data_IF_728881121328
#
_entry.id   IF_728881121328
#
_cell.length_a   1.000
_cell.length_b   1.000
_cell.length_c   1.000
_cell.angle_alpha   90.00
_cell.angle_beta   90.00
_cell.angle_gamma   90.00
#
_symmetry.space_group_name_H-M   'P 1'
#
loop_
_entity.id
_entity.type
_entity.pdbx_description
1 polymer ?
#
# COMPACT_ATOMS: atom_id res chain seq x y z
N UNK A 1 73.32 -10.36 34.56
CA UNK A 1 73.04 -8.92 34.59
C UNK A 1 72.31 -9.08 32.77
N UNK A 2 71.63 -8.06 32.74
CA UNK A 2 70.42 -7.76 33.49
C UNK A 2 69.03 -7.99 32.98
N UNK A 3 67.81 -8.23 33.80
CA UNK A 3 66.15 -8.89 33.21
C UNK A 3 65.46 -8.17 32.00
N UNK A 4 64.60 -8.80 31.33
CA UNK A 4 63.72 -8.43 30.96
C UNK A 4 62.23 -8.67 31.95
N UNK A 5 61.94 -7.30 31.88
CA UNK A 5 60.38 -7.29 32.69
C UNK A 5 59.48 -7.87 32.23
N UNK A 6 58.72 -9.21 32.43
CA UNK A 6 57.22 -8.91 32.20
C UNK A 6 56.08 -8.14 32.54
N UNK A 7 55.46 -7.38 31.90
CA UNK A 7 54.39 -6.40 32.35
C UNK A 7 53.03 -7.50 31.65
N UNK A 8 52.58 -7.41 33.06
CA UNK A 8 51.32 -8.26 32.37
C UNK A 8 49.97 -7.65 32.36
N UNK A 9 49.46 -7.46 31.20
CA UNK A 9 48.25 -6.83 30.98
C UNK A 9 46.88 -6.93 31.82
N UNK A 10 46.91 -5.93 32.16
CA UNK A 10 45.27 -6.17 33.17
C UNK A 10 44.31 -5.64 31.95
N UNK A 11 43.15 -6.46 31.93
CA UNK A 11 42.04 -5.98 31.32
C UNK A 11 41.48 -4.80 31.86
N UNK A 12 41.39 -4.26 30.77
CA UNK A 12 40.49 -2.86 30.82
C UNK A 12 39.10 -3.09 31.00
N UNK A 13 38.27 -3.18 31.71
CA UNK A 13 36.74 -3.51 31.44
C UNK A 13 36.34 -1.92 31.34
N UNK A 14 36.03 -2.26 29.86
CA UNK A 14 35.16 -0.89 29.34
C UNK A 14 33.91 -1.26 29.69
N UNK A 15 33.15 -0.45 31.56
CA UNK A 15 31.70 -0.19 31.45
C UNK A 15 31.01 0.50 30.29
N UNK A 16 30.16 0.05 28.68
CA UNK A 16 29.60 0.91 27.86
C UNK A 16 28.61 1.17 29.00
N UNK A 17 28.51 2.17 29.55
CA UNK A 17 27.48 2.42 30.17
C UNK A 17 26.37 3.18 28.22
N UNK A 18 25.87 2.21 28.44
CA UNK A 18 24.43 2.58 27.25
C UNK A 18 23.39 3.77 27.65
N UNK A 19 23.67 4.74 26.64
CA UNK A 19 22.96 5.85 27.00
C UNK A 19 22.03 5.42 26.30
N UNK A 20 20.52 4.96 26.62
CA UNK A 20 19.21 5.16 26.25
C UNK A 20 19.17 6.42 25.65
N UNK A 21 19.50 6.35 23.99
CA UNK A 21 18.46 7.62 23.38
C UNK A 21 17.18 7.60 23.66
N UNK A 22 16.51 8.43 24.07
CA UNK A 22 15.12 8.32 24.37
C UNK A 22 14.61 7.87 23.83
N UNK A 23 13.83 6.79 23.58
CA UNK A 23 13.09 6.42 22.74
C UNK A 23 11.55 7.01 23.06
N UNK A 24 11.40 7.48 21.61
CA UNK A 24 10.00 7.63 21.04
C UNK A 24 9.09 6.79 22.20
N UNK A 25 8.39 6.97 23.25
CA UNK A 25 7.56 6.38 23.92
C UNK A 25 6.46 6.23 22.94
N UNK A 26 6.35 5.36 22.77
CA UNK A 26 4.96 4.40 22.24
C UNK A 26 4.34 3.85 22.64
N UNK A 27 3.27 5.08 22.55
CA UNK A 27 2.03 4.96 23.49
C UNK A 27 1.56 3.16 23.74
N UNK A 28 1.37 2.64 25.01
CA UNK A 28 1.41 1.24 25.13
C UNK A 28 0.18 1.17 24.46
N UNK A 29 0.12 -0.68 24.03
CA UNK A 29 -1.54 -0.45 23.98
C UNK A 29 -2.56 -0.22 24.51
N UNK A 30 -3.51 0.17 23.96
CA UNK A 30 -4.91 0.89 24.65
C UNK A 30 -5.46 -0.84 24.22
N UNK A 31 -5.42 -1.38 25.77
CA UNK A 31 -6.63 -2.35 26.32
C UNK A 31 -7.49 -1.79 26.88
N UNK A 32 -8.46 -1.85 25.69
CA UNK A 32 -10.12 -2.18 25.88
C UNK A 32 -10.91 -1.84 26.78
N UNK A 33 -11.77 -0.50 26.11
CA UNK A 33 -12.81 -0.44 26.46
C UNK A 33 -13.94 -0.57 25.95
N UNK A 34 -14.92 -1.17 25.93
CA UNK A 34 -15.95 -1.96 24.88
C UNK A 34 -17.01 -0.72 24.41
N UNK A 35 -16.83 0.36 23.87
CA UNK A 35 -17.08 1.57 23.55
C UNK A 35 -16.73 1.66 21.88
N UNK A 36 -15.62 0.71 21.59
CA UNK A 36 -14.95 0.84 20.07
C UNK A 36 -16.21 0.13 19.76
N UNK A 37 -17.73 -0.20 19.40
CA UNK A 37 -18.55 -0.22 18.65
C UNK A 37 -19.13 0.36 17.42
N UNK A 38 -18.43 1.60 16.89
CA UNK A 38 -18.98 2.15 16.27
C UNK A 38 -18.00 3.06 15.39
N UNK A 39 -16.31 3.03 15.58
CA UNK A 39 -15.94 4.00 15.32
C UNK A 39 -15.38 3.37 13.70
N UNK A 40 -15.16 3.95 12.69
CA UNK A 40 -15.02 3.52 11.16
C UNK A 40 -13.83 3.38 11.27
N UNK A 41 -13.58 2.03 11.02
CA UNK A 41 -12.22 1.64 10.48
C UNK A 41 -11.74 2.10 9.23
N UNK A 42 -10.75 2.33 9.12
CA UNK A 42 -10.45 2.03 7.52
C UNK A 42 -9.63 1.12 7.64
N UNK A 43 -9.31 0.40 6.19
CA UNK A 43 -8.42 -1.09 6.54
C UNK A 43 -7.61 -0.77 5.23
N UNK A 44 -6.42 -1.58 5.30
CA UNK A 44 -5.06 -1.24 4.76
C UNK A 44 -4.45 -2.41 4.34
N UNK A 45 -3.83 -2.88 3.31
CA UNK A 45 -3.18 -4.13 3.45
C UNK A 45 -1.22 -3.57 3.09
N UNK A 46 -0.66 -4.34 4.61
CA UNK A 46 0.59 -4.68 4.46
C UNK A 46 1.32 -5.92 3.83
N UNK A 47 1.96 -5.54 2.62
CA UNK A 47 2.40 -6.81 2.01
C UNK A 47 3.75 -6.66 2.17
N UNK A 48 4.99 -8.20 2.89
CA UNK A 48 6.40 -8.06 2.83
C UNK A 48 7.09 -9.58 2.45
N UNK A 49 7.52 -9.61 1.56
CA UNK A 49 8.36 -10.32 0.56
C UNK A 49 9.51 -10.50 1.07
N UNK A 50 10.64 -11.12 1.49
CA UNK A 50 12.04 -11.48 1.49
C UNK A 50 12.25 -12.58 0.99
N UNK A 51 14.08 -12.38 0.79
CA UNK A 51 14.89 -13.29 -0.53
C UNK A 51 13.72 -13.81 -1.76
N UNK A 52 12.89 -12.90 -1.85
CA UNK A 52 11.92 -13.12 -3.01
C UNK A 52 11.12 -14.40 -2.96
N UNK A 53 11.26 -14.61 -1.76
CA UNK A 53 9.46 -15.59 -1.09
C UNK A 53 8.45 -15.04 -2.04
N UNK A 54 7.48 -15.94 -1.21
CA UNK A 54 5.81 -15.62 -1.45
C UNK A 54 5.82 -14.14 -0.44
N UNK A 55 4.61 -13.35 -1.12
CA UNK A 55 4.36 -12.27 0.10
C UNK A 55 3.67 -12.79 1.24
N UNK A 56 4.06 -12.52 2.42
CA UNK A 56 3.43 -12.46 3.15
C UNK A 56 2.09 -11.38 3.42
N UNK A 57 1.31 -11.43 3.56
CA UNK A 57 -0.28 -10.01 3.40
C UNK A 57 -0.43 -9.91 5.08
N UNK A 58 -0.59 -8.69 5.60
CA UNK A 58 -0.59 -8.41 7.00
C UNK A 58 -2.04 -7.31 6.80
N UNK A 59 -2.74 -7.94 7.03
CA UNK A 59 -4.15 -6.93 6.94
C UNK A 59 -4.18 -6.02 8.72
N UNK A 60 -3.74 -4.74 8.22
CA UNK A 60 -3.75 -3.41 8.79
C UNK A 60 -4.95 -2.90 8.93
N UNK A 61 -5.37 -2.14 10.43
CA UNK A 61 -6.82 -1.34 10.73
C UNK A 61 -6.15 0.22 11.13
N UNK A 62 -6.85 1.54 10.40
CA UNK A 62 -6.63 2.36 11.19
C UNK A 62 -7.51 3.11 11.90
N UNK A 63 -7.26 3.30 12.84
CA UNK A 63 -8.45 4.12 13.44
C UNK A 63 -8.48 5.76 13.12
N UNK A 64 -9.46 6.59 13.28
CA UNK A 64 -9.75 8.00 12.94
C UNK A 64 -9.02 8.66 13.90
N UNK A 65 -8.10 9.63 13.31
CA UNK A 65 -7.23 10.78 13.72
C UNK A 65 -7.29 11.77 13.43
N UNK A 66 -8.35 12.94 14.12
CA UNK A 66 -8.40 14.38 13.78
C UNK A 66 -9.07 14.02 12.16
N UNK A 67 -8.61 14.53 11.05
CA UNK A 67 -9.06 14.38 9.75
C UNK A 67 -9.29 13.45 9.03
N UNK A 68 -7.83 12.38 9.38
CA UNK A 68 -7.72 11.30 9.16
C UNK A 68 -7.58 9.83 9.76
N UNK A 69 -6.96 8.93 9.02
CA UNK A 69 -6.74 7.58 9.26
C UNK A 69 -5.61 7.44 9.98
N UNK A 70 -5.08 7.23 11.27
CA UNK A 70 -3.91 6.37 11.80
C UNK A 70 -3.58 5.04 11.88
N UNK A 71 -2.80 4.32 11.25
CA UNK A 71 -2.76 3.33 11.06
C UNK A 71 -1.02 2.63 11.96
N UNK A 72 -0.46 2.59 13.25
CA UNK A 72 -0.05 1.81 13.72
C UNK A 72 0.27 0.75 14.07
N UNK A 73 1.55 0.12 13.95
CA UNK A 73 1.44 -1.34 14.72
C UNK A 73 2.73 -1.58 14.54
N UNK A 74 3.67 -2.75 15.47
CA UNK A 74 4.60 -3.64 15.21
C UNK A 74 4.03 -5.09 15.22
N UNK A 75 4.84 -6.10 14.62
CA UNK A 75 4.81 -7.32 14.00
C UNK A 75 6.11 -7.78 14.27
N UNK A 76 6.75 -9.12 15.17
CA UNK A 76 7.95 -9.97 14.85
C UNK A 76 7.41 -11.16 13.44
N UNK A 77 7.87 -10.80 12.76
CA UNK A 77 7.86 -12.21 11.76
C UNK A 77 9.16 -13.23 12.21
N UNK A 78 8.79 -14.31 12.68
CA UNK A 78 10.10 -15.62 12.91
C UNK A 78 10.60 -15.82 11.25
N UNK A 79 9.64 -16.58 10.43
CA UNK A 79 9.97 -16.92 9.25
C UNK A 79 11.05 -15.72 8.63
N UNK A 80 10.67 -14.54 8.59
CA UNK A 80 11.81 -13.45 8.18
C UNK A 80 13.09 -13.01 8.90
N UNK A 81 13.02 -13.59 10.26
CA UNK A 81 13.94 -12.98 11.21
C UNK A 81 14.21 -11.03 11.36
N UNK A 82 12.41 -10.95 11.34
CA UNK A 82 12.58 -9.31 11.28
C UNK A 82 11.68 -8.53 11.64
N UNK A 83 11.44 -8.01 12.58
CA UNK A 83 10.46 -6.99 13.14
C UNK A 83 10.04 -5.85 12.31
N UNK A 84 8.44 -5.81 11.74
CA UNK A 84 8.34 -4.43 10.80
C UNK A 84 7.72 -3.52 12.09
N UNK A 85 7.72 -2.12 11.91
CA UNK A 85 6.61 -1.52 12.91
C UNK A 85 6.58 -0.22 12.08
N UNK A 86 5.09 0.46 11.93
CA UNK A 86 4.77 1.81 11.06
C UNK A 86 4.33 2.15 11.91
N UNK A 87 4.20 3.79 11.34
CA UNK A 87 2.80 4.64 12.12
C UNK A 87 2.94 5.42 10.87
N UNK A 88 1.66 5.42 10.32
CA UNK A 88 0.97 6.48 9.18
C UNK A 88 0.11 7.08 9.67
N UNK A 89 -0.45 8.49 9.47
CA UNK A 89 -0.97 9.27 9.03
C UNK A 89 -1.73 9.13 7.69
N UNK A 90 -3.33 9.05 7.14
CA UNK A 90 -3.67 8.70 5.88
C UNK A 90 -4.97 9.53 5.80
N UNK A 91 -4.85 10.49 4.95
CA UNK A 91 -6.12 11.12 4.93
C UNK A 91 -6.20 10.11 2.77
N UNK A 92 -7.57 9.50 3.24
CA UNK A 92 -8.34 9.01 1.74
C UNK A 92 -9.24 9.58 0.89
N UNK A 93 -9.76 10.59 1.22
CA UNK A 93 -10.51 11.26 0.57
C UNK A 93 -9.74 12.36 -0.66
N UNK A 94 -9.21 12.21 -1.93
CA UNK A 94 -8.45 12.60 -2.87
C UNK A 94 -8.93 14.04 -2.74
N UNK A 95 -10.33 14.47 -2.56
CA UNK A 95 -10.92 15.72 -2.77
C UNK A 95 -10.42 16.93 -1.54
N UNK A 96 -10.05 16.77 -0.21
CA UNK A 96 -9.47 17.16 -0.19
C UNK A 96 -7.80 17.39 0.36
N UNK A 97 -7.45 16.18 -0.94
CA UNK A 97 -5.51 15.92 -1.07
C UNK A 97 -5.40 14.92 -0.49
N UNK A 98 -5.95 13.83 -0.79
CA UNK A 98 -4.93 12.54 -0.31
C UNK A 98 -3.98 12.22 -0.50
N UNK A 99 -3.71 11.89 1.33
CA UNK A 99 -2.03 11.66 1.53
C UNK A 99 -1.73 10.38 2.54
N UNK A 100 -0.84 10.23 2.47
CA UNK A 100 -0.11 8.95 3.08
C UNK A 100 1.57 9.91 3.89
N UNK A 101 1.52 9.74 5.07
CA UNK A 101 2.42 10.03 5.73
C UNK A 101 3.28 9.85 7.39
N UNK A 102 3.93 9.29 7.23
CA UNK A 102 4.76 8.34 8.56
C UNK A 102 6.37 7.76 8.61
N UNK A 103 5.88 7.21 8.82
CA UNK A 103 7.16 6.05 9.41
C UNK A 103 7.08 4.62 9.52
N UNK A 104 7.77 4.05 8.64
CA UNK A 104 7.82 2.68 9.06
C UNK A 104 9.41 2.29 9.12
N UNK A 105 9.36 1.15 9.99
CA UNK A 105 11.06 0.55 9.87
C UNK A 105 11.03 -0.69 9.51
N UNK A 106 12.20 -1.45 9.67
CA UNK A 106 12.41 -2.74 9.71
C UNK A 106 13.28 -3.30 10.07
N UNK A 107 13.79 -3.99 11.27
CA UNK A 107 15.02 -4.35 11.91
C UNK A 107 14.80 -6.02 11.29
N UNK A 108 16.29 -6.28 11.19
CA UNK A 108 17.04 -7.16 10.75
C UNK A 108 17.57 -8.18 11.42
N UNK A 109 17.02 -8.72 12.41
CA UNK A 109 17.59 -9.95 13.43
C UNK A 109 17.91 -11.17 13.11
N UNK A 110 18.25 -11.53 11.62
CA UNK A 110 18.55 -12.48 11.18
C UNK A 110 20.87 -11.89 11.41
N UNK A 111 21.60 -12.98 11.15
CA UNK A 111 23.27 -12.49 11.40
C UNK A 111 23.67 -12.10 10.12
N UNK A 112 22.71 -12.44 9.32
CA UNK A 112 23.10 -12.14 7.79
C UNK A 112 21.92 -11.29 7.14
N UNK A 113 22.72 -10.60 5.76
CA UNK A 113 22.15 -9.62 5.27
C UNK A 113 21.16 -10.20 4.39
N UNK A 114 19.81 -9.56 4.49
CA UNK A 114 18.51 -10.16 3.68
C UNK A 114 18.01 -8.80 2.53
N UNK A 115 17.48 -9.28 1.99
CA UNK A 115 16.61 -8.55 1.03
C UNK A 115 14.90 -8.38 1.65
N UNK A 116 14.29 -6.99 1.58
CA UNK A 116 13.31 -7.11 1.57
C UNK A 116 12.49 -6.49 0.92
N UNK A 117 11.32 -6.23 0.52
CA UNK A 117 10.30 -5.51 -0.09
C UNK A 117 9.18 -5.87 0.78
N UNK A 118 8.70 -4.74 1.15
CA UNK A 118 7.84 -4.19 2.01
C UNK A 118 6.90 -3.10 1.14
N UNK A 119 5.35 -3.16 1.08
CA UNK A 119 4.34 -2.63 -0.12
C UNK A 119 3.62 -2.38 1.74
N UNK A 120 3.04 -1.04 1.47
CA UNK A 120 1.48 -0.84 1.87
C UNK A 120 0.74 -0.05 0.64
N UNK A 121 -0.78 -0.85 0.90
CA UNK A 121 -2.03 0.25 -0.03
C UNK A 121 -3.01 0.29 0.86
N UNK A 122 -3.51 1.62 0.93
CA UNK A 122 -4.61 1.61 1.10
C UNK A 122 -5.80 2.24 0.58
N UNK A 123 -6.67 1.48 0.05
CA UNK A 123 -8.37 1.76 -0.71
C UNK A 123 -8.39 3.25 -0.72
N UNK A 124 -8.71 3.79 -1.78
CA UNK A 124 -9.29 5.75 -2.03
C UNK A 124 -10.47 5.21 -2.09
N UNK A 125 -11.10 6.74 -1.68
CA UNK A 125 -12.51 7.23 -2.02
C UNK A 125 -12.70 8.37 -2.04
N UNK A 126 -13.27 8.94 -2.44
CA UNK A 126 -13.85 8.47 -4.10
C UNK A 126 -12.31 7.97 -4.93
N UNK A 127 -12.54 7.51 -5.56
CA UNK A 127 -11.76 7.29 -7.09
C UNK A 127 -10.98 8.46 -7.80
N UNK A 128 -10.26 8.68 -8.59
CA UNK A 128 -10.08 9.37 -9.58
C UNK A 128 -9.94 8.97 -11.17
N UNK A 129 -10.87 9.46 -11.92
CA UNK A 129 -10.55 8.47 -12.97
C UNK A 129 -9.57 9.66 -14.20
N UNK A 130 -9.51 10.83 -14.06
CA UNK A 130 -8.24 11.49 -15.15
C UNK A 130 -7.68 12.48 -14.32
N UNK A 131 -6.79 12.73 -14.69
CA UNK A 131 -5.64 13.96 -14.12
C UNK A 131 -5.03 14.17 -12.59
N UNK A 132 -4.37 13.03 -12.07
CA UNK A 132 -3.90 12.68 -11.54
C UNK A 132 -2.44 13.03 -10.98
N UNK A 133 -2.33 13.42 -9.77
CA UNK A 133 -1.03 14.14 -9.69
C UNK A 133 -0.40 13.60 -8.40
N UNK A 134 0.58 12.97 -8.18
CA UNK A 134 1.41 13.07 -6.84
C UNK A 134 2.75 13.86 -6.78
N UNK A 135 3.05 13.77 -5.48
CA UNK A 135 4.33 14.36 -5.30
C UNK A 135 4.71 13.76 -3.69
N UNK A 136 6.15 13.81 -3.38
CA UNK A 136 6.50 12.54 -2.22
C UNK A 136 7.71 13.07 -1.87
N UNK A 137 8.25 12.55 -0.57
CA UNK A 137 9.41 13.07 -0.07
C UNK A 137 9.55 11.55 1.03
N UNK A 138 10.93 11.58 0.81
CA UNK A 138 11.50 10.06 1.60
C UNK A 138 12.46 10.78 2.33
N UNK A 139 12.76 10.11 3.71
CA UNK A 139 14.58 10.29 4.26
C UNK A 139 14.04 8.72 4.54
N UNK A 140 15.57 8.23 3.97
CA UNK A 140 15.60 6.79 4.62
C UNK A 140 17.23 7.01 5.71
N UNK A 141 16.37 6.14 6.91
CA UNK A 141 18.12 6.49 7.49
C UNK A 141 18.06 4.62 8.32
N UNK A 142 19.41 4.46 7.70
CA UNK A 142 19.76 3.37 8.59
C UNK A 142 20.71 3.32 9.89
N UNK A 143 19.85 2.48 11.01
CA UNK A 143 20.70 2.57 12.18
C UNK A 143 21.48 1.44 12.28
N UNK A 144 22.83 1.62 12.59
CA UNK A 144 23.44 0.60 12.62
C UNK A 144 23.95 -0.16 14.17
N UNK A 145 24.36 -1.40 14.17
CA UNK A 145 24.84 -1.92 15.13
C UNK A 145 25.73 -2.28 15.11
N UNK A 146 26.62 -2.39 16.56
CA UNK A 146 28.37 -1.94 16.84
C UNK A 146 29.32 -2.27 16.02
N UNK A 147 28.92 -3.41 15.10
CA UNK A 147 30.09 -3.84 13.48
C UNK A 147 29.48 -3.03 12.30
N UNK A 148 29.36 -2.23 12.92
CA UNK A 148 28.60 -1.52 11.65
C UNK A 148 27.36 -1.76 10.57
N UNK A 149 26.93 -1.03 9.83
CA UNK A 149 25.28 -1.72 8.53
C UNK A 149 25.92 -0.86 7.47
N UNK A 150 24.78 -1.95 6.38
CA UNK A 150 25.06 -1.25 4.98
C UNK A 150 23.55 -1.87 5.04
N UNK A 151 23.01 -0.86 4.14
CA UNK A 151 21.80 -1.14 2.68
C UNK A 151 21.77 -0.78 1.82
N UNK A 152 21.84 -1.91 0.90
CA UNK A 152 22.17 -1.58 -0.20
C UNK A 152 21.01 -2.16 -1.25
N UNK A 153 21.24 -1.69 -2.56
CA UNK A 153 20.31 -1.89 -3.61
C UNK A 153 20.89 -2.19 -4.87
N UNK A 154 19.88 -2.99 -5.93
CA UNK A 154 21.34 -3.32 -7.11
C UNK A 154 20.60 -2.51 -8.29
N UNK A 155 21.34 -2.40 -9.38
CA UNK A 155 20.71 -1.85 -10.73
C UNK A 155 19.51 -2.01 -11.06
N UNK A 156 18.36 -1.20 -11.51
CA UNK A 156 17.36 -1.58 -11.86
C UNK A 156 16.67 -1.27 -10.64
N UNK A 157 16.45 -1.44 -9.86
CA UNK A 157 15.35 -1.10 -8.41
C UNK A 157 15.34 -0.02 -7.61
N UNK A 158 14.21 0.40 -7.02
CA UNK A 158 14.97 1.27 -6.34
C UNK A 158 14.08 1.58 -4.79
N UNK A 159 15.04 2.36 -3.98
CA UNK A 159 14.60 1.97 -2.55
C UNK A 159 13.03 2.18 -1.95
N UNK A 160 12.77 3.15 -2.66
CA UNK A 160 11.32 4.06 -2.54
C UNK A 160 10.45 4.23 -3.98
N UNK A 161 9.35 3.51 -3.99
CA UNK A 161 8.54 3.92 -4.60
C UNK A 161 7.08 4.58 -4.16
N UNK A 162 6.76 5.43 -5.05
CA UNK A 162 4.85 5.70 -4.86
C UNK A 162 4.18 4.69 -6.22
N UNK A 163 3.19 3.61 -4.64
CA UNK A 163 2.33 2.81 -5.75
C UNK A 163 1.05 3.18 -5.85
N UNK A 164 0.56 3.22 -7.27
CA UNK A 164 -0.68 3.61 -7.81
C UNK A 164 -1.73 2.23 -8.51
N UNK A 165 -2.57 1.54 -8.23
CA UNK A 165 -2.98 0.14 -8.09
C UNK A 165 -2.12 -0.42 -8.23
N UNK A 166 -1.19 -0.79 -7.12
CA UNK A 166 0.03 -1.87 -7.02
C UNK A 166 0.81 -1.41 -8.12
N UNK A 167 1.28 -0.49 -8.92
CA UNK A 167 2.20 -0.39 -9.83
C UNK A 167 3.04 0.84 -9.16
N UNK A 168 4.47 0.81 -9.71
CA UNK A 168 5.21 2.06 -9.17
C UNK A 168 5.31 2.93 -10.27
N UNK A 169 4.34 4.37 -10.10
CA UNK A 169 4.43 5.19 -10.71
C UNK A 169 5.32 6.25 -10.54
N UNK A 170 6.57 6.58 -9.17
CA UNK A 170 7.46 7.38 -9.16
C UNK A 170 8.49 6.29 -8.07
N UNK A 171 9.59 6.84 -8.41
CA UNK A 171 10.69 5.84 -7.72
C UNK A 171 11.63 6.63 -7.20
N UNK A 172 12.20 6.87 -6.11
CA UNK A 172 13.53 7.51 -5.76
C UNK A 172 14.50 6.62 -4.65
N UNK A 173 15.60 6.91 -5.05
CA UNK A 173 16.89 6.56 -4.62
C UNK A 173 17.26 5.24 -5.71
N UNK A 174 16.90 5.35 -6.75
CA UNK A 174 17.53 4.17 -7.94
C UNK A 174 18.60 3.67 -7.36
N UNK A 175 19.23 2.55 -7.63
CA UNK A 175 19.98 1.46 -7.55
C UNK A 175 20.98 2.01 -8.93
N UNK A 176 22.27 1.54 -8.91
CA UNK A 176 22.88 1.30 -7.80
C UNK A 176 22.81 1.85 -6.54
N UNK A 177 22.71 1.54 -5.42
CA UNK A 177 22.53 2.10 -4.42
C UNK A 177 23.17 1.43 -2.86
N UNK A 178 24.06 2.17 -2.34
CA UNK A 178 24.51 1.61 -0.90
C UNK A 178 24.91 3.18 0.02
N UNK A 179 24.23 2.83 1.67
CA UNK A 179 24.64 3.41 2.55
C UNK A 179 25.01 2.38 3.26
N UNK A 180 25.78 3.46 4.40
CA UNK A 180 26.52 2.23 5.44
C UNK A 180 28.48 2.84 6.28
N UNK A 181 28.22 1.95 6.90
CA UNK A 181 29.23 2.72 7.86
C UNK A 181 29.94 1.11 8.68
N UNK A 182 31.00 1.04 9.45
CA UNK A 182 31.73 0.31 10.01
C UNK A 182 31.83 0.01 11.33
N UNK A 183 31.36 0.82 11.80
CA UNK A 183 30.84 1.41 13.14
C UNK A 183 29.67 2.04 13.36
N UNK A 184 29.05 1.34 14.87
CA UNK A 184 28.05 2.12 15.39
C UNK A 184 27.80 3.14 14.96
N UNK A 185 26.32 3.54 14.39
CA UNK A 185 25.73 4.90 14.25
C UNK A 185 24.42 4.93 13.25
N UNK A 186 24.71 6.11 12.52
CA UNK A 186 23.49 6.83 11.94
C UNK A 186 23.83 7.12 10.27
N UNK A 187 22.96 6.98 9.46
CA UNK A 187 23.11 7.25 8.10
C UNK A 187 22.07 7.45 7.25
N UNK A 188 21.96 8.73 6.80
CA UNK A 188 20.82 9.06 6.18
C UNK A 188 20.35 9.59 4.57
N UNK A 189 19.94 9.83 3.64
CA UNK A 189 19.40 9.75 2.53
C UNK A 189 17.53 10.40 2.29
N UNK A 190 17.93 11.50 1.92
CA UNK A 190 16.86 12.52 1.48
C UNK A 190 16.79 12.22 -0.14
N UNK A 191 14.89 12.65 -0.52
CA UNK A 191 14.60 12.65 -1.93
C UNK A 191 13.27 13.18 -2.38
N UNK A 192 13.11 13.88 -2.97
CA UNK A 192 11.89 14.46 -3.07
C UNK A 192 11.64 14.41 -4.62
N UNK A 193 10.21 14.32 -4.98
CA UNK A 193 9.52 14.70 -6.04
C UNK A 193 8.32 15.41 -6.03
N UNK A 194 7.25 16.56 -7.20
CA UNK A 194 6.47 16.68 -7.11
C UNK A 194 6.20 17.73 -5.59
N UNK A 195 7.43 18.40 -5.27
CA UNK A 195 7.47 19.42 -3.65
C UNK A 195 7.51 20.91 -4.61
N UNK A 196 6.58 21.85 -3.84
CA UNK A 196 5.69 21.65 -2.44
C UNK A 196 4.34 21.41 -2.78
N UNK A 197 4.11 21.01 -4.22
CA UNK A 197 2.32 20.54 -4.42
C UNK A 197 2.95 19.53 -5.39
N UNK A 198 1.43 18.41 -5.44
CA UNK A 198 1.93 17.35 -6.75
C UNK A 198 1.49 17.63 -7.91
N UNK A 199 2.92 17.71 -8.67
CA UNK A 199 3.12 18.09 -10.09
C UNK A 199 3.15 16.57 -11.08
N UNK A 200 3.98 15.48 -10.68
CA UNK A 200 4.30 14.41 -11.21
C UNK A 200 2.43 13.71 -12.07
N UNK A 201 2.65 14.13 -12.81
CA UNK A 201 1.73 13.26 -13.57
C UNK A 201 1.22 12.02 -13.30
N UNK A 202 0.23 11.43 -13.27
CA UNK A 202 -0.04 9.77 -13.02
C UNK A 202 -1.36 9.19 -13.68
N UNK A 203 -1.28 7.61 -13.91
CA UNK A 203 -2.48 7.64 -14.52
C UNK A 203 -3.49 7.55 -13.49
N UNK A 204 -4.81 7.11 -13.60
CA UNK A 204 -5.91 7.31 -13.12
C UNK A 204 -5.48 6.13 -11.75
N UNK A 205 -6.22 6.83 -10.38
CA UNK A 205 -6.32 5.84 -9.22
C UNK A 205 -7.67 4.96 -9.08
N UNK A 206 -7.40 4.05 -9.81
CA UNK A 206 -9.02 3.44 -9.89
C UNK A 206 -8.96 2.04 -8.35
N UNK A 207 -7.92 1.96 -7.17
CA UNK A 207 -8.43 0.97 -6.01
C UNK A 207 -7.45 1.83 -5.11
N UNK A 208 -6.07 2.03 -5.29
CA UNK A 208 -5.44 1.88 -4.53
C UNK A 208 -3.80 2.88 -4.33
N UNK A 209 -3.87 3.77 -3.20
CA UNK A 209 -2.15 4.21 -3.42
C UNK A 209 -1.24 4.09 -1.94
N UNK A 210 -0.37 3.94 -2.38
CA UNK A 210 0.37 3.63 -0.83
C UNK A 210 2.01 3.38 -1.75
N UNK A 211 3.03 3.29 -0.94
CA UNK A 211 4.31 2.98 -0.80
C UNK A 211 5.04 1.40 -0.74
N UNK A 212 6.02 1.34 -1.74
CA UNK A 212 7.31 0.06 -1.45
C UNK A 212 8.24 0.73 -0.86
N UNK A 213 9.12 0.08 -0.43
CA UNK A 213 10.49 -0.19 0.32
C UNK A 213 11.09 -1.07 0.00
N UNK A 214 12.35 -1.10 -1.10
CA UNK A 214 12.55 -2.71 -1.13
C UNK A 214 14.17 -2.49 -1.14
N UNK A 215 15.00 -3.24 -1.13
CA UNK A 215 16.02 -2.88 -0.07
C UNK A 215 17.04 -4.30 0.63
N UNK A 216 18.09 -4.37 0.91
CA UNK A 216 19.27 -5.28 1.27
C UNK A 216 19.38 -4.76 2.81
N UNK A 217 19.51 -5.34 3.61
CA UNK A 217 19.98 -4.69 5.11
C UNK A 217 21.19 -5.53 5.66
N UNK A 218 21.75 -5.15 6.20
CA UNK A 218 22.60 -6.27 6.99
C UNK A 218 21.82 -6.95 8.55
N UNK A 219 22.85 -7.87 9.17
CA UNK A 219 22.21 -8.53 10.06
C UNK A 219 22.46 -8.18 11.01
N UNK A 220 21.32 -7.42 12.30
CA UNK A 220 21.52 -6.89 13.77
C UNK A 220 20.94 -5.14 12.96
N UNK A 221 21.12 -4.83 12.16
CA UNK A 221 20.29 -3.30 11.75
C UNK A 221 19.13 -3.12 11.76
N UNK A 222 18.87 -1.70 11.33
CA UNK A 222 17.71 -0.97 11.44
C UNK A 222 17.17 -0.43 10.26
N UNK A 223 16.40 0.09 9.14
CA UNK A 223 15.86 0.83 8.41
C UNK A 223 14.93 1.72 9.17
N UNK A 224 15.08 2.98 8.58
CA UNK A 224 13.65 3.67 8.97
C UNK A 224 13.22 4.50 7.46
N UNK A 225 12.00 4.52 7.04
CA UNK A 225 11.65 5.25 6.06
C UNK A 225 10.61 5.94 6.90
N UNK A 226 10.91 7.62 6.74
CA UNK A 226 9.91 8.87 6.71
C UNK A 226 9.55 9.27 5.82
N UNK A 227 8.39 8.77 5.15
CA UNK A 227 7.85 9.43 3.80
C UNK A 227 6.53 10.20 4.10
N UNK A 228 6.53 11.05 2.86
CA UNK A 228 4.90 12.00 2.64
C UNK A 228 4.46 11.39 1.39
N UNK A 229 3.83 10.88 1.14
CA UNK A 229 3.03 10.78 -0.36
C UNK A 229 1.84 11.69 -0.30
N UNK A 230 1.70 12.50 -1.55
CA UNK A 230 0.39 13.28 -1.63
C UNK A 230 0.10 12.82 -3.09
N UNK A 231 -1.60 12.61 -3.07
CA UNK A 231 -2.19 12.36 -4.03
C UNK A 231 -3.06 13.75 -4.32
N UNK A 232 -2.57 14.59 -5.72
CA UNK A 232 -4.29 15.31 -5.75
C UNK A 232 -4.61 15.03 -7.62
N UNK A 233 -6.13 14.96 -7.29
CA UNK A 233 -7.00 14.68 -8.70
C UNK A 233 -7.82 15.98 -9.20
N UNK A 234 -8.12 16.45 -10.39
CA UNK A 234 -9.36 17.07 -10.96
C UNK A 234 -10.42 17.03 -10.05
N UNK A 235 -10.96 17.92 -9.49
CA UNK A 235 -12.41 17.85 -8.78
C UNK A 235 -13.56 16.99 -9.67
N UNK A 236 -13.23 17.43 -11.26
CA UNK A 236 -14.28 17.10 -11.91
C UNK A 236 -14.41 15.92 -12.20
N UNK A 237 -13.13 15.17 -12.03
CA UNK A 237 -12.90 13.38 -12.25
C UNK A 237 -13.31 12.75 -11.17
N UNK A 238 -13.56 12.96 -10.18
CA UNK A 238 -13.94 12.34 -8.85
C UNK A 238 -15.13 11.11 -9.28
N UNK A 239 -14.75 10.20 -9.03
CA UNK A 239 -15.85 8.87 -9.20
C UNK A 239 -16.09 8.36 -7.74
N UNK A 240 -17.38 8.57 -7.43
CA UNK A 240 -17.82 7.88 -6.19
C UNK A 240 -17.72 6.29 -6.10
N UNK A 241 -16.81 5.13 -5.29
CA UNK A 241 -17.87 3.40 -5.62
C UNK A 241 -19.07 3.42 -5.55
N UNK A 242 -19.76 3.10 -6.05
CA UNK A 242 -21.49 2.36 -5.76
C UNK A 242 -20.52 1.24 -4.41
N UNK A 243 -21.20 1.35 -3.55
CA UNK A 243 -21.35 0.94 -2.51
C UNK A 243 -21.64 -0.44 -2.81
N UNK A 244 -21.04 -1.66 -2.58
CA UNK A 244 -20.97 -2.83 -3.06
C UNK A 244 -21.99 -3.73 -2.53
N UNK A 245 -22.99 -3.04 -1.83
CA UNK A 245 -24.22 -3.73 -1.17
C UNK A 245 -24.90 -4.34 -2.26
N UNK A 246 -25.76 -5.86 -2.55
CA UNK A 246 -26.69 -5.53 -3.06
C UNK A 246 -27.79 -4.27 -3.11
N UNK A 247 -28.11 -4.16 -4.09
CA UNK A 247 -28.96 -2.88 -4.48
C UNK A 247 -30.25 -3.60 -4.29
N UNK A 248 -30.72 -3.54 -2.75
CA UNK A 248 -32.19 -4.14 -2.06
C UNK A 248 -32.95 -3.25 -2.62
N UNK A 249 -33.65 -3.52 -4.19
CA UNK A 249 -34.84 -2.80 -4.59
C UNK A 249 -35.81 -3.61 -3.65
N UNK A 250 -36.24 -2.44 -3.22
CA UNK A 250 -37.59 -2.45 -1.71
C UNK A 250 -37.22 -1.33 -1.03
N UNK A 251 -36.77 -0.57 -1.09
CA UNK A 251 -36.67 1.05 -0.22
C UNK A 251 -37.16 2.00 -1.38
N UNK A 252 -37.98 2.59 -1.48
CA UNK A 252 -38.97 3.59 -1.92
C UNK A 252 -37.97 4.57 -2.37
N UNK A 253 -37.17 4.55 -3.28
CA UNK A 253 -35.86 5.06 -3.98
C UNK A 253 -37.08 6.26 -5.07
N UNK A 254 -36.99 7.34 -4.55
CA UNK A 254 -37.97 8.66 -6.04
C UNK A 254 -36.91 8.83 -6.85
N UNK A 255 -36.22 8.18 -7.17
CA UNK A 255 -34.95 8.34 -8.70
C UNK A 255 -36.25 8.63 -9.68
N UNK A 256 -36.37 9.72 -10.11
CA UNK A 256 -36.74 9.72 -11.80
C UNK A 256 -35.87 8.84 -12.47
N UNK A 257 -36.22 7.47 -12.80
CA UNK A 257 -35.85 6.92 -14.22
C UNK A 257 -36.12 7.56 -15.29
N UNK A 258 -35.60 8.75 -15.85
CA UNK A 258 -35.40 9.35 -17.22
C UNK A 258 -35.15 7.98 -18.10
N UNK A 259 -36.05 7.72 -18.69
CA UNK A 259 -36.21 6.61 -19.65
C UNK A 259 -36.06 6.79 -21.20
N UNK A 260 -34.45 7.30 -21.70
CA UNK A 260 -34.45 7.38 -22.64
C UNK A 260 -34.62 6.36 -23.64
N UNK A 261 -35.53 6.12 -24.21
CA UNK A 261 -35.76 4.77 -25.70
C UNK A 261 -37.06 4.09 -25.72
N UNK A 262 -38.12 4.60 -25.90
CA UNK A 262 -39.32 3.93 -26.43
C UNK A 262 -40.05 4.79 -27.04
N UNK A 263 -39.84 4.93 -28.46
CA UNK A 263 -40.60 5.90 -29.19
C UNK A 263 -42.34 5.42 -29.36
N UNK A 264 -42.79 6.39 -29.01
CA UNK A 264 -44.34 6.70 -29.12
C UNK A 264 -44.76 6.50 -30.60
N UNK A 265 -45.61 5.36 -30.49
CA UNK A 265 -46.29 4.57 -31.21
C UNK A 265 -47.85 4.91 -30.65
N UNK A 266 -48.16 5.98 -30.89
CA UNK A 266 -49.59 6.36 -30.58
C UNK A 266 -50.60 5.43 -31.09
N UNK A 267 -51.17 4.30 -30.38
CA UNK A 267 -52.22 3.18 -30.69
C UNK A 267 -53.41 3.56 -30.40
N UNK A 268 -54.02 4.35 -31.01
CA UNK A 268 -55.50 4.82 -31.45
C UNK A 268 -56.51 3.39 -31.13
N UNK A 269 -57.50 3.21 -30.21
CA UNK A 269 -58.63 2.33 -30.16
C UNK A 269 -59.37 2.20 -30.99
N UNK A 270 -59.99 1.33 -31.72
CA UNK A 270 -61.66 0.79 -31.87
C UNK A 270 -61.42 -0.92 -32.99
N UNK A 271 -62.18 -1.36 -32.60
CA UNK A 271 -62.64 -2.15 -34.17
C UNK A 271 -62.96 -3.88 -33.61
N UNK A 272 -64.14 -3.99 -32.85
CA UNK A 272 -64.72 -5.49 -33.49
C UNK A 272 -64.81 -6.22 -34.58
N UNK A 273 -64.60 -7.38 -34.21
CA UNK A 273 -64.48 -8.27 -35.78
C UNK A 273 -64.13 -9.98 -35.46
N UNK A 274 -64.83 -10.58 -35.21
CA UNK A 274 -65.19 -11.98 -36.01
C UNK A 274 -64.07 -12.28 -37.13
N UNK A 275 -63.48 -13.42 -36.53
CA UNK A 275 -64.19 -15.06 -37.91
C UNK A 275 -62.76 -15.97 -37.22
N UNK A 276 -62.89 -17.05 -37.20
CA UNK A 276 -62.22 -18.43 -37.36
C UNK A 276 -61.60 -19.07 -38.27
N UNK A 277 -60.55 -19.53 -38.27
CA UNK A 277 -60.33 -20.68 -39.21
C UNK A 277 -59.12 -21.74 -38.82
N UNK A 278 -58.98 -22.65 -38.60
CA UNK A 278 -58.11 -24.10 -38.59
C UNK A 278 -57.43 -23.62 -39.66
N UNK A 279 -55.88 -24.77 -39.08
CA UNK A 279 -54.84 -25.53 -40.22
C UNK A 279 -53.86 -25.16 -39.75
N UNK A 280 -53.23 -26.12 -38.93
CA UNK A 280 -52.32 -27.43 -39.74
C UNK A 280 -50.81 -27.47 -39.98
N UNK A 281 -50.11 -27.91 -39.07
CA UNK A 281 -48.66 -28.37 -39.37
C UNK A 281 -47.83 -27.40 -40.16
N UNK A 282 -46.86 -27.30 -39.46
CA UNK A 282 -45.59 -27.42 -40.24
C UNK A 282 -44.23 -27.96 -38.85
N UNK A 283 -43.30 -28.91 -38.72
CA UNK A 283 -42.33 -29.32 -38.34
C UNK A 283 -41.10 -28.15 -39.31
N UNK A 284 -40.15 -28.11 -38.37
CA UNK A 284 -39.09 -27.65 -38.80
C UNK A 284 -38.02 -27.79 -37.55
N UNK A 285 -37.11 -29.05 -37.26
CA UNK A 285 -36.11 -29.08 -36.42
C UNK A 285 -34.82 -28.72 -36.98
N UNK A 286 -34.39 -27.18 -36.24
CA UNK A 286 -33.00 -27.52 -36.68
C UNK A 286 -32.51 -27.50 -35.15
N UNK A 287 -31.44 -28.62 -35.53
CA UNK A 287 -30.68 -29.12 -35.11
C UNK A 287 -29.07 -27.99 -34.52
N UNK A 288 -28.47 -28.10 -33.46
CA UNK A 288 -27.17 -27.09 -33.42
C UNK A 288 -25.92 -27.59 -34.26
N UNK A 289 -25.29 -26.76 -34.83
CA UNK A 289 -24.15 -27.14 -35.34
C UNK A 289 -23.09 -27.02 -34.09
N UNK A 290 -22.26 -27.91 -33.79
CA UNK A 290 -21.16 -28.14 -33.57
C UNK A 290 -19.99 -28.44 -34.69
N UNK A 291 -18.82 -27.66 -33.98
CA UNK A 291 -17.98 -27.52 -34.87
C UNK A 291 -16.36 -27.52 -33.90
N UNK A 292 -15.49 -28.73 -33.54
CA UNK A 292 -14.58 -29.16 -33.15
C UNK A 292 -14.30 -30.26 -33.95
N UNK A 293 -12.76 -30.37 -33.50
CA UNK A 293 -11.65 -30.42 -33.90
C UNK A 293 -10.62 -30.72 -34.90
N UNK A 294 -9.18 -30.26 -34.88
CA UNK A 294 -7.70 -30.67 -35.56
C UNK A 294 -7.84 -30.14 -36.74
N UNK A 295 -7.18 -29.38 -37.27
CA UNK A 295 -5.70 -29.52 -38.37
C UNK A 295 -4.64 -28.65 -38.16
N UNK A 296 -3.59 -29.83 -36.97
CA UNK A 296 -1.87 -29.57 -37.38
C UNK A 296 -1.85 -29.63 -38.96
N UNK A 297 -0.35 -28.95 -39.10
CA UNK A 297 0.45 -29.35 -38.43
C UNK A 297 0.92 -28.02 -37.47
#
# INVERSE_FOLDING_TARGET
MGGRSLFPFLPVIVFTVMAMIPGATFASPVTGDAETKNRMLARGTLELRTEGGSPMVIQISGVRHEDAFRFAGSKRIEGADCTIEYDWIADLDPRGGARLSGIASIINHAPLKREFDLRVRLPLDPLVTEGSRIGGTVRVTLVMGDDGGRVDLPAGESLWAAMIDGQPAKTLHRGPFAMGGRAKGTSSADASFGAPYPSYETSAVTDDFGLRHRFRLSGGDEIRFRSELKLAGDPANFVRRRADGPVRIGERDTRVIIDLGASSRQREARGSGVTRSRGSKRSSSRQPVRINPDARP
#
